data_IF_373103649032
#
_entry.id   IF_373103649032
#
_cell.length_a   1.000
_cell.length_b   1.000
_cell.length_c   1.000
_cell.angle_alpha   90.00
_cell.angle_beta   90.00
_cell.angle_gamma   90.00
#
_symmetry.space_group_name_H-M   'P 1'
#
loop_
_entity.id
_entity.type
_entity.pdbx_description
1 polymer ?
#
# COMPACT_ATOMS: atom_id res chain seq x y z
N UNK A 1 0.15 31.82 26.71
CA UNK A 1 1.24 30.90 27.82
C UNK A 1 0.01 29.20 27.89
N UNK A 2 -0.48 28.88 27.04
CA UNK A 2 -0.60 27.40 27.50
C UNK A 2 0.25 26.46 28.00
N UNK A 3 -0.31 25.52 28.85
CA UNK A 3 0.19 24.45 29.33
C UNK A 3 0.07 23.31 28.62
N UNK A 4 1.53 23.05 27.75
CA UNK A 4 1.50 21.75 27.34
C UNK A 4 1.40 20.58 27.87
N UNK A 5 0.36 19.65 27.60
CA UNK A 5 -0.17 18.15 28.00
C UNK A 5 0.42 17.04 27.22
N UNK A 6 0.99 16.64 27.86
CA UNK A 6 1.48 15.08 26.93
C UNK A 6 0.34 13.82 27.56
N UNK A 7 0.22 13.07 26.12
CA UNK A 7 -0.81 11.98 26.19
C UNK A 7 0.36 10.58 25.95
N UNK A 8 0.21 9.95 26.18
CA UNK A 8 1.59 8.38 26.03
C UNK A 8 0.06 7.46 25.27
N UNK A 9 -0.04 6.96 24.56
CA UNK A 9 -0.67 5.92 23.98
C UNK A 9 0.44 4.99 23.40
N UNK A 10 -0.26 3.46 23.84
CA UNK A 10 0.58 2.19 23.02
C UNK A 10 0.20 2.36 22.12
N UNK A 11 0.76 2.03 21.05
CA UNK A 11 1.08 2.23 19.66
C UNK A 11 1.59 0.81 18.57
N UNK A 12 1.17 0.05 19.38
CA UNK A 12 1.43 -1.41 18.45
C UNK A 12 2.82 -2.26 19.32
N UNK A 13 3.56 -2.45 18.46
CA UNK A 13 4.94 -3.69 18.56
C UNK A 13 5.96 -2.63 17.95
N UNK A 14 7.05 -3.40 18.04
CA UNK A 14 8.33 -2.62 17.41
C UNK A 14 9.28 -3.88 17.64
N UNK A 15 9.89 -4.07 16.05
CA UNK A 15 11.01 -4.94 15.85
C UNK A 15 12.41 -4.22 15.30
N UNK A 16 13.79 -4.92 16.40
CA UNK A 16 15.02 -4.30 15.86
C UNK A 16 14.95 -4.92 14.05
N UNK A 17 15.51 -4.05 13.46
CA UNK A 17 15.87 -4.76 12.07
C UNK A 17 17.31 -4.82 12.21
N UNK A 18 18.35 -6.08 12.14
CA UNK A 18 19.29 -5.80 11.76
C UNK A 18 20.42 -5.71 10.56
N UNK A 19 19.77 -5.80 9.36
CA UNK A 19 20.23 -4.83 8.62
C UNK A 19 20.23 -3.39 8.50
N UNK A 20 19.19 -2.99 9.29
CA UNK A 20 19.20 -1.08 9.07
C UNK A 20 19.55 -0.56 10.72
N UNK A 21 20.13 -1.71 11.50
CA UNK A 21 20.57 -1.17 13.15
C UNK A 21 19.58 -0.13 13.72
N UNK A 22 18.25 -0.35 13.58
CA UNK A 22 17.71 0.16 14.45
C UNK A 22 15.96 -0.45 14.10
N UNK A 23 15.17 0.06 15.34
CA UNK A 23 13.57 -0.41 15.16
C UNK A 23 12.61 -0.02 14.15
N UNK A 24 11.70 -0.94 14.01
CA UNK A 24 10.57 -0.54 12.78
C UNK A 24 9.33 -0.70 14.03
N UNK A 25 8.61 0.18 13.45
CA UNK A 25 7.14 -0.05 14.06
C UNK A 25 6.33 -0.88 13.47
N UNK A 26 6.01 -2.24 13.99
CA UNK A 26 5.16 -3.17 13.10
C UNK A 26 4.39 -2.50 12.30
N UNK A 27 3.61 -2.96 11.64
CA UNK A 27 2.48 -3.58 11.03
C UNK A 27 1.45 -1.66 10.68
N UNK A 28 2.71 -0.46 10.49
CA UNK A 28 2.48 0.38 10.86
C UNK A 28 1.64 1.19 9.07
N UNK A 29 2.28 0.15 7.88
CA UNK A 29 2.61 0.12 6.34
C UNK A 29 1.94 -1.39 5.85
N UNK A 30 1.29 -1.18 5.24
CA UNK A 30 1.20 -2.52 4.19
C UNK A 30 0.37 -2.59 3.03
N UNK A 31 0.98 -3.14 2.24
CA UNK A 31 0.66 -2.96 0.58
C UNK A 31 0.89 -4.33 0.06
N UNK A 32 -0.59 -4.20 -0.83
CA UNK A 32 -0.97 -5.13 -1.40
C UNK A 32 -1.11 -5.01 -2.85
N UNK A 33 -1.21 -5.79 -3.70
CA UNK A 33 -1.81 -6.38 -5.10
C UNK A 33 -2.98 -6.77 -4.87
N UNK A 34 -4.24 -6.01 -5.61
CA UNK A 34 -5.57 -6.71 -5.63
C UNK A 34 -6.15 -6.57 -7.06
N UNK A 35 -7.44 -7.56 -7.37
CA UNK A 35 -8.37 -7.38 -8.06
C UNK A 35 -9.38 -6.60 -7.27
N UNK A 36 -9.63 -5.58 -8.71
CA UNK A 36 -10.65 -4.50 -8.26
C UNK A 36 -12.13 -5.25 -8.47
N UNK A 37 -13.06 -4.99 -7.60
CA UNK A 37 -14.80 -5.23 -7.19
C UNK A 37 -15.29 -3.78 -7.76
N UNK A 38 -15.91 -3.51 -8.57
CA UNK A 38 -16.50 -2.79 -9.32
C UNK A 38 -18.05 -2.08 -8.05
N UNK A 39 -18.15 -3.57 -7.45
CA UNK A 39 -19.78 -3.41 -6.47
C UNK A 39 -19.05 -3.11 -5.20
N UNK A 40 -17.81 -2.87 -4.81
CA UNK A 40 -17.00 -2.51 -3.10
C UNK A 40 -16.16 -1.49 -3.35
N UNK A 41 -16.45 -0.19 -2.90
CA UNK A 41 -15.83 0.87 -3.11
C UNK A 41 -14.97 1.30 -2.19
N UNK A 42 -14.66 0.34 -1.13
CA UNK A 42 -13.90 0.05 -0.21
C UNK A 42 -12.54 -0.67 -1.23
N UNK A 43 -11.55 -0.31 -1.42
CA UNK A 43 -10.40 -1.16 -1.71
C UNK A 43 -10.01 -2.21 -0.51
N UNK A 44 -10.21 -2.04 0.18
CA UNK A 44 -9.60 -3.03 2.12
C UNK A 44 -10.48 -4.34 1.72
N UNK A 45 -11.28 -4.14 0.98
CA UNK A 45 -12.02 -5.08 0.95
C UNK A 45 -11.87 -6.01 -0.28
N UNK A 46 -11.52 -5.40 -1.67
CA UNK A 46 -10.82 -6.42 -2.62
C UNK A 46 -9.82 -7.33 -2.72
N UNK A 47 -10.41 -8.52 -3.11
CA UNK A 47 -9.18 -9.63 -3.12
C UNK A 47 -7.92 -9.57 -3.17
N UNK A 48 -7.39 -9.90 -2.86
CA UNK A 48 -5.88 -10.28 -2.14
C UNK A 48 -4.88 -10.77 -3.62
N UNK A 49 -4.45 -10.43 -4.38
CA UNK A 49 -3.49 -11.78 -5.07
C UNK A 49 -2.21 -12.02 -4.57
N UNK A 50 -1.73 -10.44 -3.92
CA UNK A 50 -0.05 -10.64 -3.80
C UNK A 50 -0.03 -9.39 -2.77
N UNK A 51 1.01 -10.26 -1.58
CA UNK A 51 1.34 -8.88 -0.49
C UNK A 51 2.75 -8.39 -0.80
N UNK A 52 2.71 -7.33 -0.10
CA UNK A 52 3.86 -6.81 -0.16
C UNK A 52 4.90 -7.08 0.54
N UNK A 53 6.45 -6.91 0.75
CA UNK A 53 7.46 -7.61 1.51
C UNK A 53 7.07 -6.68 2.72
N UNK A 54 7.43 -5.26 3.14
CA UNK A 54 7.79 -4.28 3.81
C UNK A 54 6.49 -4.41 4.53
N UNK A 55 6.82 -4.53 5.54
CA UNK A 55 5.56 -4.09 6.85
C UNK A 55 5.60 -3.72 8.17
N UNK A 56 6.91 -3.41 8.12
CA UNK A 56 7.59 -2.56 9.37
C UNK A 56 8.60 -1.07 9.18
N UNK A 57 7.91 -0.29 9.44
CA UNK A 57 8.38 0.89 9.32
C UNK A 57 9.21 1.71 10.68
N UNK A 58 10.06 2.76 10.17
CA UNK A 58 10.82 3.78 11.24
C UNK A 58 9.80 4.81 11.02
N UNK A 59 9.39 5.20 11.86
CA UNK A 59 8.36 6.70 11.90
C UNK A 59 9.27 7.87 12.31
N UNK A 60 9.66 8.55 10.90
CA UNK A 60 10.58 10.10 11.73
C UNK A 60 9.91 11.06 10.72
N UNK A 61 10.56 12.13 11.37
CA UNK A 61 10.29 14.03 10.44
C UNK A 61 11.34 13.42 9.79
N UNK A 62 10.91 12.84 8.64
CA UNK A 62 11.81 12.99 7.63
C UNK A 62 11.92 14.41 6.96
N UNK A 63 10.61 14.96 6.05
CA UNK A 63 10.69 16.33 5.73
C UNK A 63 9.52 16.92 5.85
N UNK A 64 9.35 18.12 5.55
CA UNK A 64 8.57 19.19 6.10
C UNK A 64 7.12 19.61 4.49
N UNK A 65 6.23 19.72 4.97
CA UNK A 65 5.12 19.95 3.99
C UNK A 65 5.40 21.27 3.33
N UNK A 66 6.48 22.14 3.75
CA UNK A 66 7.45 23.29 3.20
C UNK A 66 6.29 24.31 2.91
N UNK A 67 6.27 25.53 2.43
CA UNK A 67 6.14 26.74 2.84
C UNK A 67 5.68 27.65 1.44
N UNK A 68 5.38 26.84 0.72
CA UNK A 68 5.05 27.13 -0.78
C UNK A 68 5.93 26.20 -1.97
N UNK A 69 5.37 26.61 -3.49
CA UNK A 69 5.57 25.67 -4.22
C UNK A 69 6.93 25.55 -4.47
N UNK A 70 7.85 26.11 -4.37
CA UNK A 70 9.36 25.64 -4.12
C UNK A 70 10.29 24.66 -3.33
N UNK A 71 9.18 24.62 -2.09
CA UNK A 71 9.25 23.15 -1.11
C UNK A 71 9.23 21.30 -2.11
N UNK A 72 10.62 20.91 -1.84
CA UNK A 72 10.46 19.61 -2.22
C UNK A 72 9.20 18.85 -2.28
N UNK A 73 8.67 19.09 -0.66
CA UNK A 73 7.52 18.21 -1.18
C UNK A 73 6.58 18.75 -1.42
N UNK A 74 6.46 19.45 -2.53
CA UNK A 74 4.88 20.08 -2.55
C UNK A 74 4.19 19.89 -3.66
N UNK A 75 3.14 19.50 -2.62
CA UNK A 75 2.02 18.26 -3.41
C UNK A 75 1.78 17.18 -2.74
N UNK A 76 2.65 16.71 -1.81
CA UNK A 76 2.98 15.55 -1.07
C UNK A 76 1.89 16.03 0.31
N UNK A 77 2.15 17.23 0.73
CA UNK A 77 0.72 16.99 1.83
C UNK A 77 -0.35 17.94 1.37
N UNK A 78 -1.97 17.00 1.18
CA UNK A 78 -3.10 17.41 0.67
C UNK A 78 -3.94 17.50 1.89
N UNK A 79 -4.90 18.17 1.63
CA UNK A 79 -6.24 17.72 2.42
C UNK A 79 -6.87 16.55 1.52
N UNK A 80 -7.63 15.83 2.66
CA UNK A 80 -8.37 14.63 2.56
C UNK A 80 -8.42 13.82 0.83
N UNK A 81 -7.74 14.07 0.49
CA UNK A 81 -7.84 13.27 -1.20
C UNK A 81 -7.04 11.81 -0.56
N UNK A 82 -7.43 11.23 -0.72
CA UNK A 82 -7.56 9.40 -0.75
C UNK A 82 -7.35 9.17 -2.08
N UNK A 83 -8.13 9.38 -2.98
CA UNK A 83 -8.95 8.78 -4.20
C UNK A 83 -7.76 9.89 -5.18
N UNK A 84 -7.61 8.05 -6.10
CA UNK A 84 -6.77 8.87 -7.54
C UNK A 84 -7.87 9.48 -8.12
N UNK A 85 -7.53 9.64 -9.47
CA UNK A 85 -8.01 9.99 -10.43
C UNK A 85 -8.97 8.89 -11.68
N UNK A 86 -7.88 7.64 -11.09
CA UNK A 86 -8.40 6.29 -12.09
C UNK A 86 -9.25 5.66 -10.87
N UNK A 87 -9.46 5.46 -9.71
CA UNK A 87 -10.44 5.40 -8.58
C UNK A 87 -11.37 6.11 -8.90
N UNK A 88 -11.47 7.04 -9.45
CA UNK A 88 -13.07 8.16 -9.02
C UNK A 88 -13.95 7.93 -10.68
N UNK A 89 -12.73 7.64 -11.67
CA UNK A 89 -13.47 7.20 -13.31
C UNK A 89 -14.56 6.08 -12.78
N UNK A 90 -14.02 5.20 -11.73
CA UNK A 90 -15.04 3.68 -11.72
C UNK A 90 -15.69 4.25 -10.67
N UNK A 91 -15.62 4.83 -9.06
CA UNK A 91 -16.45 5.47 -8.53
C UNK A 91 -16.83 6.54 -8.40
N UNK A 92 -17.40 7.51 -9.24
CA UNK A 92 -17.80 8.67 -9.27
C UNK A 92 -18.54 9.32 -8.01
N UNK A 93 -19.40 8.40 -7.48
CA UNK A 93 -20.01 8.97 -6.60
C UNK A 93 -19.42 9.96 -5.42
N UNK A 94 -17.93 9.28 -5.51
CA UNK A 94 -17.12 10.09 -4.46
C UNK A 94 -16.07 11.51 -4.74
N UNK A 95 -16.37 11.39 -6.27
CA UNK A 95 -15.78 12.42 -6.63
C UNK A 95 -16.51 13.62 -6.12
N UNK A 96 -16.44 14.53 -5.06
CA UNK A 96 -16.90 15.83 -4.86
C UNK A 96 -16.74 16.82 -4.84
N UNK A 97 -15.46 16.72 -6.14
CA UNK A 97 -14.97 18.11 -7.38
C UNK A 97 -13.69 18.60 -6.66
N UNK A 98 -13.59 18.14 -5.38
CA UNK A 98 -12.03 18.31 -4.52
C UNK A 98 -10.90 17.66 -5.52
N UNK A 99 -10.76 17.12 -6.21
CA UNK A 99 -10.23 15.87 -6.62
C UNK A 99 -8.61 16.73 -6.55
N UNK A 100 -7.44 15.65 -6.06
CA UNK A 100 -6.01 15.83 -5.70
C UNK A 100 -5.99 16.67 -4.20
N UNK A 101 -7.27 17.52 -3.26
CA UNK A 101 -7.56 17.94 -2.49
C UNK A 101 -6.73 19.27 -2.28
N UNK A 102 -6.80 20.44 -1.34
CA UNK A 102 -5.96 21.76 -1.15
C UNK A 102 -4.74 21.02 -1.24
N UNK A 103 -3.52 21.37 -1.10
CA UNK A 103 -2.52 21.20 -1.39
C UNK A 103 -2.38 21.90 0.30
N UNK A 104 -1.61 21.39 1.26
CA UNK A 104 -1.54 22.02 2.48
C UNK A 104 0.59 22.17 2.58
N UNK A 105 0.73 23.60 3.31
CA UNK A 105 1.86 24.09 3.84
C UNK A 105 2.14 24.07 5.32
N UNK A 106 3.14 24.19 6.11
CA UNK A 106 3.75 24.55 7.41
C UNK A 106 2.52 25.14 7.87
N UNK A 107 2.44 26.28 7.61
CA UNK A 107 1.17 27.22 8.10
C UNK A 107 -0.11 26.69 8.52
N UNK A 108 -0.45 26.01 8.03
CA UNK A 108 -1.71 25.21 8.13
C UNK A 108 -2.24 24.43 8.84
N UNK A 109 -1.13 23.63 9.01
CA UNK A 109 -1.13 22.78 10.04
C UNK A 109 -0.95 23.12 11.98
N UNK A 110 -2.34 22.77 12.84
CA UNK A 110 -1.85 23.70 13.87
C UNK A 110 -1.44 22.68 14.97
N UNK A 111 -0.31 23.20 15.63
CA UNK A 111 0.65 22.67 16.47
C UNK A 111 2.04 22.02 15.37
N UNK A 112 2.01 22.73 14.01
CA UNK A 112 3.04 22.39 13.55
C UNK A 112 4.19 22.10 13.87
N UNK A 113 4.91 20.71 14.10
CA UNK A 113 6.18 20.74 14.69
C UNK A 113 6.09 20.20 16.38
N UNK A 114 4.90 20.01 16.94
CA UNK A 114 4.89 19.93 18.11
C UNK A 114 4.25 17.88 18.52
N UNK A 115 4.76 17.50 19.22
CA UNK A 115 4.70 16.09 19.21
C UNK A 115 5.91 15.02 18.17
N UNK A 116 6.15 14.16 18.40
CA UNK A 116 7.17 13.70 17.92
C UNK A 116 7.78 12.55 17.32
N UNK A 117 7.85 12.70 16.10
CA UNK A 117 9.25 12.42 15.85
C UNK A 117 10.07 12.16 16.04
N UNK A 118 10.81 11.12 15.99
CA UNK A 118 12.32 11.02 17.05
C UNK A 118 13.05 10.46 15.75
N UNK A 119 13.83 10.75 15.58
CA UNK A 119 15.52 10.98 14.56
C UNK A 119 16.04 9.32 15.17
N UNK A 120 15.92 8.33 14.53
CA UNK A 120 16.88 7.25 15.41
C UNK A 120 16.08 6.46 15.54
N UNK A 121 14.72 5.83 15.12
CA UNK A 121 13.95 4.90 15.26
C UNK A 121 14.21 4.16 17.00
N UNK A 122 13.85 5.02 17.72
CA UNK A 122 13.94 4.55 19.05
C UNK A 122 12.69 3.18 19.64
N UNK A 123 13.20 2.42 20.52
CA UNK A 123 12.62 1.33 20.96
C UNK A 123 11.45 1.57 21.48
N UNK A 124 10.91 2.95 21.98
CA UNK A 124 9.86 3.13 23.03
C UNK A 124 9.12 4.38 22.51
N UNK A 125 9.61 5.41 21.31
CA UNK A 125 9.45 6.11 20.71
C UNK A 125 9.37 7.00 19.34
N UNK A 126 8.18 6.74 18.51
CA UNK A 126 8.38 7.00 17.29
C UNK A 126 7.28 7.42 16.92
N UNK A 127 7.30 8.04 15.65
CA UNK A 127 6.13 9.46 15.24
C UNK A 127 6.39 9.65 14.01
N UNK A 128 5.37 11.09 13.48
CA UNK A 128 5.29 11.89 12.65
C UNK A 128 4.70 13.03 13.38
N UNK A 129 5.62 14.58 13.18
CA UNK A 129 4.99 15.61 13.92
C UNK A 129 3.91 16.14 12.92
N UNK A 130 3.14 16.74 13.36
CA UNK A 130 2.11 17.87 12.66
C UNK A 130 2.74 18.77 11.26
N UNK A 131 2.68 18.29 10.27
CA UNK A 131 2.72 19.11 9.32
C UNK A 131 4.22 18.36 8.55
N UNK A 132 4.82 17.48 9.06
CA UNK A 132 5.98 16.83 8.74
C UNK A 132 5.69 15.67 7.89
N UNK A 133 5.97 14.82 7.23
CA UNK A 133 6.07 13.46 6.28
C UNK A 133 7.05 12.75 6.30
N UNK A 134 7.23 11.29 6.41
CA UNK A 134 8.14 10.07 6.18
C UNK A 134 8.02 9.85 4.96
N UNK A 135 8.72 9.39 3.90
CA UNK A 135 9.39 9.07 2.75
C UNK A 135 10.17 7.66 2.67
N UNK A 136 9.34 6.68 1.95
CA UNK A 136 9.69 5.88 1.39
C UNK A 136 10.00 5.43 0.34
N UNK A 137 11.53 5.65 -0.29
CA UNK A 137 11.66 5.47 -2.05
C UNK A 137 11.51 3.82 -2.08
N UNK A 138 11.76 3.88 -3.78
CA UNK A 138 11.57 2.47 -4.40
C UNK A 138 12.99 1.75 -4.19
N UNK A 139 13.75 2.83 -3.53
CA UNK A 139 15.76 2.37 -3.45
C UNK A 139 15.67 1.72 -2.24
N UNK A 140 14.37 1.65 -1.01
CA UNK A 140 14.64 1.42 -0.09
C UNK A 140 14.70 -0.14 0.08
N UNK A 141 15.12 -1.16 0.69
CA UNK A 141 15.20 -2.18 0.82
C UNK A 141 13.48 -3.21 1.05
N UNK A 142 13.12 -3.75 0.36
CA UNK A 142 11.67 -4.51 0.54
C UNK A 142 10.84 -3.64 0.34
N UNK A 143 10.84 -2.52 -0.51
CA UNK A 143 9.55 -1.59 -1.38
C UNK A 143 9.14 -2.40 -2.38
N UNK A 144 9.12 -3.74 -2.53
CA UNK A 144 8.23 -4.36 -3.83
C UNK A 144 7.26 -5.31 -3.02
N UNK A 145 6.12 -5.79 -4.45
CA UNK A 145 5.13 -6.71 -4.18
C UNK A 145 5.44 -8.02 -4.58
N UNK A 146 5.23 -8.97 -3.86
CA UNK A 146 5.98 -10.63 -4.52
C UNK A 146 4.82 -10.99 -5.35
N UNK A 147 5.28 -10.99 -6.61
CA UNK A 147 4.12 -11.94 -7.73
C UNK A 147 4.62 -13.14 -7.46
N UNK A 148 3.00 -13.87 -7.08
CA UNK A 148 2.98 -15.09 -7.60
C UNK A 148 2.63 -15.90 -8.65
N UNK A 149 3.29 -16.78 -9.01
CA UNK A 149 3.38 -17.45 -9.88
C UNK A 149 2.36 -17.88 -10.85
N UNK A 150 2.28 -17.72 -11.94
CA UNK A 150 0.68 -17.72 -12.38
C UNK A 150 -0.20 -16.77 -12.35
N UNK A 151 0.29 -15.40 -12.04
CA UNK A 151 -1.02 -13.90 -11.73
C UNK A 151 -0.97 -13.92 -13.61
N UNK A 152 -2.10 -13.81 -13.81
CA UNK A 152 -2.44 -13.44 -15.06
C UNK A 152 -1.72 -12.24 -15.86
N UNK A 153 -2.17 -11.43 -16.71
CA UNK A 153 -1.72 -10.25 -17.60
C UNK A 153 -3.19 -9.44 -17.14
N UNK A 154 -2.96 -8.44 -17.00
CA UNK A 154 -4.38 -7.65 -16.62
C UNK A 154 -3.63 -6.32 -15.45
N UNK A 155 -4.75 -5.58 -15.72
CA UNK A 155 -5.23 -4.40 -14.77
C UNK A 155 -5.07 -5.00 -12.74
N UNK A 156 -4.33 -4.52 -12.17
CA UNK A 156 -4.47 -4.75 -10.57
C UNK A 156 -4.20 -3.39 -10.26
N UNK A 157 -4.50 -3.43 -8.52
CA UNK A 157 -4.76 -1.93 -7.88
C UNK A 157 -3.49 -2.60 -6.80
N UNK A 158 -2.21 -1.41 -6.42
CA UNK A 158 -2.20 -1.83 -5.30
C UNK A 158 -2.55 -0.63 -4.27
N UNK A 159 -2.71 -1.38 -3.19
CA UNK A 159 -3.81 -0.79 -2.33
C UNK A 159 -2.39 -0.54 -1.33
N UNK A 160 -2.34 0.26 -0.58
CA UNK A 160 -1.42 1.21 0.72
C UNK A 160 -2.40 1.00 1.19
N UNK A 161 -2.28 0.55 2.90
CA UNK A 161 -2.88 0.97 4.24
C UNK A 161 -2.01 1.01 5.08
N UNK A 162 -1.99 2.48 5.78
CA UNK A 162 -1.04 3.13 7.30
C UNK A 162 -2.57 2.41 8.51
N UNK A 163 -1.41 2.28 9.47
CA UNK A 163 -1.94 1.51 10.81
C UNK A 163 -3.77 0.83 10.76
N UNK A 164 -3.38 0.13 9.97
CA UNK A 164 -4.75 -0.83 9.78
C UNK A 164 -4.96 -1.27 11.39
N UNK A 165 -4.25 -1.21 12.82
CA UNK A 165 -4.82 -1.94 13.63
C UNK A 165 -5.14 -0.28 14.48
N UNK A 166 -5.28 0.60 14.13
CA UNK A 166 -6.33 2.12 14.83
C UNK A 166 -5.32 2.03 16.12
N UNK A 167 -3.93 1.85 15.81
CA UNK A 167 -2.75 2.20 17.03
C UNK A 167 -2.73 3.61 16.94
N UNK A 168 -2.36 4.21 16.31
CA UNK A 168 -1.88 5.64 16.36
C UNK A 168 -3.05 6.36 16.52
N UNK A 169 -3.43 7.79 17.49
CA UNK A 169 -4.39 8.73 17.58
C UNK A 169 -4.26 9.74 16.35
N UNK A 170 -5.09 9.56 15.27
CA UNK A 170 -5.08 10.38 14.38
C UNK A 170 -6.67 11.56 14.26
N UNK A 171 -6.73 12.64 13.77
CA UNK A 171 -7.71 13.53 13.06
C UNK A 171 -9.05 12.84 12.53
N UNK A 172 -8.55 12.22 11.35
CA UNK A 172 -9.31 11.15 10.80
C UNK A 172 -8.73 9.98 10.45
N UNK A 173 -9.40 8.54 10.78
CA UNK A 173 -9.12 7.18 10.53
C UNK A 173 -9.60 6.67 9.45
N UNK A 174 -10.51 7.57 8.59
CA UNK A 174 -11.36 6.72 7.67
C UNK A 174 -10.10 7.50 6.46
N UNK A 175 -8.77 7.73 6.40
CA UNK A 175 -7.89 8.25 5.53
C UNK A 175 -6.85 7.15 4.91
N UNK A 176 -6.73 6.47 5.70
CA UNK A 176 -5.64 5.61 5.98
C UNK A 176 -5.42 4.66 5.02
N UNK A 177 -5.61 4.77 3.74
CA UNK A 177 -5.73 4.07 2.32
C UNK A 177 -5.72 5.27 1.21
N UNK A 178 -4.53 4.23 0.05
CA UNK A 178 -4.96 4.63 -1.32
C UNK A 178 -4.61 3.66 -2.07
N UNK A 179 -4.96 3.66 -3.07
CA UNK A 179 -5.03 3.07 -4.50
C UNK A 179 -4.61 3.41 -5.55
N UNK A 180 -3.69 2.86 -6.78
CA UNK A 180 -3.69 2.67 -7.81
C UNK A 180 -2.93 1.27 -8.58
N UNK A 181 -3.49 1.89 -9.55
CA UNK A 181 -3.54 1.19 -10.96
C UNK A 181 -2.23 0.84 -11.59
N UNK A 182 -2.51 -0.43 -11.52
CA UNK A 182 -0.93 -1.29 -12.19
C UNK A 182 -1.21 -2.08 -13.30
N UNK A 183 -0.49 -2.42 -14.22
CA UNK A 183 -0.79 -2.85 -15.62
C UNK A 183 0.41 -4.39 -15.21
N UNK A 184 0.18 -5.34 -15.52
CA UNK A 184 0.90 -6.57 -15.89
C UNK A 184 0.86 -7.06 -16.91
N UNK A 185 1.82 -6.95 -17.76
CA UNK A 185 1.80 -7.46 -19.25
C UNK A 185 2.98 -8.70 -20.08
N UNK A 186 3.43 -8.96 -18.57
CA UNK A 186 4.81 -9.60 -19.03
C UNK A 186 4.53 -11.21 -17.95
N UNK A 187 3.50 -11.48 -17.54
CA UNK A 187 3.67 -12.43 -16.71
C UNK A 187 3.26 -13.77 -16.96
N UNK A 188 3.03 -13.69 -18.25
CA UNK A 188 2.47 -15.40 -19.33
C UNK A 188 3.94 -15.27 -20.42
N UNK A 189 5.07 -14.46 -20.60
CA UNK A 189 5.82 -14.65 -21.43
C UNK A 189 7.17 -15.53 -21.42
N UNK A 190 6.81 -16.41 -20.35
CA UNK A 190 7.92 -16.88 -19.71
C UNK A 190 8.42 -18.40 -19.81
N UNK A 191 7.67 -19.21 -20.95
CA UNK A 191 8.12 -20.32 -21.15
C UNK A 191 6.80 -21.21 -21.06
N UNK A 192 6.41 -22.51 -22.07
CA UNK A 192 5.72 -23.52 -22.44
C UNK A 192 4.97 -24.18 -20.86
N UNK A 193 3.64 -24.08 -20.61
CA UNK A 193 3.26 -24.06 -19.71
C UNK A 193 3.60 -25.85 -19.75
N UNK A 194 3.95 -26.50 -18.21
CA UNK A 194 4.21 -27.94 -18.04
C UNK A 194 2.82 -27.93 -17.24
N UNK A 195 1.83 -28.46 -18.17
CA UNK A 195 0.55 -28.35 -17.18
C UNK A 195 0.52 -29.92 -16.69
N UNK A 196 0.98 -30.18 -15.38
CA UNK A 196 0.47 -30.84 -14.44
C UNK A 196 -0.66 -30.84 -13.91
N UNK A 197 -1.57 -32.02 -14.63
CA UNK A 197 -3.24 -32.51 -14.11
C UNK A 197 -2.45 -32.54 -12.83
N UNK A 198 -2.72 -32.15 -11.57
CA UNK A 198 -2.50 -32.81 -10.19
C UNK A 198 -3.97 -32.92 -9.60
N UNK A 199 -4.62 -32.69 -9.95
CA UNK A 199 -6.21 -32.72 -9.46
C UNK A 199 -7.19 -32.17 -10.17
N UNK A 200 -8.08 -32.58 -10.25
CA UNK A 200 -9.55 -31.54 -11.20
C UNK A 200 -10.13 -30.38 -10.51
N UNK A 201 -9.51 -30.03 -9.16
CA UNK A 201 -9.99 -28.92 -8.75
C UNK A 201 -8.94 -27.73 -8.56
N UNK A 202 -7.67 -27.61 -9.23
CA UNK A 202 -6.75 -26.85 -9.43
C UNK A 202 -6.39 -25.66 -10.80
N UNK A 203 -7.28 -25.85 -11.76
CA UNK A 203 -6.99 -25.32 -13.18
C UNK A 203 -7.95 -24.29 -12.29
N UNK A 204 -6.43 -23.41 -12.72
CA UNK A 204 -7.03 -21.59 -12.82
C UNK A 204 -6.56 -21.37 -14.83
N UNK A 205 -7.59 -20.57 -15.19
CA UNK A 205 -7.10 -19.75 -16.18
C UNK A 205 -7.83 -18.76 -16.02
N UNK A 206 -6.72 -17.64 -16.80
CA UNK A 206 -7.10 -16.52 -16.94
C UNK A 206 -8.16 -16.02 -17.81
N UNK A 207 -9.32 -15.21 -17.53
CA UNK A 207 -9.98 -14.75 -18.49
C UNK A 207 -9.39 -14.41 -19.71
N UNK A 208 -10.54 -14.55 -20.55
CA UNK A 208 -9.84 -14.42 -22.16
C UNK A 208 -8.99 -15.42 -22.86
N UNK A 209 -8.47 -16.70 -22.14
CA UNK A 209 -7.27 -17.28 -22.73
C UNK A 209 -8.09 -18.53 -22.55
N UNK A 210 -7.89 -19.11 -23.67
CA UNK A 210 -7.68 -20.30 -24.48
C UNK A 210 -6.76 -21.86 -24.24
N UNK A 211 -7.45 -22.52 -23.71
CA UNK A 211 -6.42 -23.88 -23.50
C UNK A 211 -6.77 -25.03 -24.33
N UNK A 212 -6.45 -25.40 -25.08
CA UNK A 212 -6.92 -27.18 -25.77
C UNK A 212 -6.23 -28.08 -25.33
N UNK A 213 -6.73 -28.26 -24.48
CA UNK A 213 -6.22 -30.03 -23.66
C UNK A 213 -6.33 -30.45 -25.08
N UNK A 214 -5.40 -31.17 -25.32
CA UNK A 214 -5.34 -32.49 -26.59
C UNK A 214 -5.08 -33.60 -25.25
N UNK A 215 -5.88 -34.65 -25.22
CA UNK A 215 -5.35 -36.13 -24.63
C UNK A 215 -4.55 -37.25 -26.09
N UNK A 216 -3.83 -37.37 -25.54
CA UNK A 216 -3.06 -38.67 -26.70
C UNK A 216 -3.30 -39.64 -26.01
N UNK A 217 -4.71 -40.43 -26.93
CA UNK A 217 -4.97 -41.58 -26.61
C UNK A 217 -3.43 -42.47 -26.46
N UNK A 218 -2.64 -43.47 -25.86
CA UNK A 218 -1.91 -44.67 -26.05
C UNK A 218 -2.77 -45.28 -26.58
N UNK A 219 -2.62 -46.05 -27.43
CA UNK A 219 -3.64 -47.24 -27.94
C UNK A 219 -3.63 -48.29 -27.01
N UNK A 220 -4.58 -48.43 -26.20
CA UNK A 220 -5.05 -49.78 -25.36
C UNK A 220 -4.61 -51.18 -26.36
N UNK A 221 -3.22 -51.67 -25.90
CA UNK A 221 -2.77 -52.94 -26.67
C UNK A 221 -4.31 -53.85 -26.20
N UNK A 222 -5.08 -54.46 -27.36
CA UNK A 222 -6.06 -55.40 -27.40
C UNK A 222 -5.32 -56.62 -26.11
N UNK A 223 -5.75 -56.75 -25.55
CA UNK A 223 -5.61 -58.59 -25.26
C UNK A 223 -7.04 -59.20 -25.07
#
# INVERSE_FOLDING_TARGET
NGTMSYYDRMAGTMTYHPTHNHNHSDDWGVFTLRTMDENEPNPLNWPIVSDGAKMGFCLMDYGTCGTGTNSEYYGHCRDENRYSDDYLEVFPQFNDGTNGGTVKYNSDFPNFGLGGGSYGCSQVEQGISSGYLDLYGEWLDEQWINLEPGLCNGVYWIVGEVDRNNNYLESNEDNNWTTVPVTLTQQLDGGGYDIQILSEDQLSICDGEIITLTSSATTADEY
#
